data_IF_586532926908
#
_entry.id   IF_586532926908
#
_cell.length_a   1.000
_cell.length_b   1.000
_cell.length_c   1.000
_cell.angle_alpha   90.00
_cell.angle_beta   90.00
_cell.angle_gamma   90.00
#
_symmetry.space_group_name_H-M   'P 1'
#
loop_
_entity.id
_entity.type
_entity.pdbx_description
1 polymer ?
#
# COMPACT_ATOMS: atom_id res chain seq x y z
N UNK A 1 0.59 -23.25 -12.58
CA UNK A 1 0.73 -23.16 -14.31
C UNK A 1 0.03 -24.07 -14.97
N UNK A 2 -1.09 -23.21 -15.75
CA UNK A 2 -1.44 -23.96 -17.28
C UNK A 2 -2.92 -24.03 -17.52
N UNK A 3 -3.60 -22.95 -16.82
CA UNK A 3 -5.44 -22.83 -17.85
C UNK A 3 -5.54 -21.91 -18.43
N UNK A 4 -4.63 -20.79 -18.57
CA UNK A 4 -4.81 -19.65 -19.24
C UNK A 4 -4.11 -19.96 -20.90
N UNK A 5 -3.20 -20.89 -21.20
CA UNK A 5 -2.61 -20.87 -22.03
C UNK A 5 -3.12 -22.00 -23.52
N UNK A 6 -4.11 -22.60 -22.77
CA UNK A 6 -4.72 -23.73 -23.65
C UNK A 6 -5.76 -22.81 -24.86
N UNK A 7 -6.35 -21.38 -24.48
CA UNK A 7 -7.31 -20.62 -24.68
C UNK A 7 -7.29 -19.72 -25.96
N UNK A 8 -5.31 -19.24 -26.18
CA UNK A 8 -4.99 -18.46 -26.95
C UNK A 8 -4.19 -18.68 -27.85
N UNK A 9 -3.76 -19.96 -27.66
CA UNK A 9 -2.34 -20.51 -28.53
C UNK A 9 -2.73 -20.76 -29.56
N UNK A 10 -4.08 -21.25 -29.90
CA UNK A 10 -4.31 -21.65 -31.44
C UNK A 10 -5.01 -21.04 -32.90
N UNK A 11 -4.98 -19.85 -32.37
CA UNK A 11 -5.82 -19.09 -33.21
C UNK A 11 -4.91 -18.23 -34.36
N UNK A 12 -2.98 -18.54 -34.25
CA UNK A 12 -2.51 -17.73 -34.55
C UNK A 12 -1.83 -18.37 -36.38
N UNK A 13 -2.15 -19.43 -36.34
CA UNK A 13 -1.10 -20.35 -36.53
C UNK A 13 -2.34 -20.71 -38.93
N UNK A 14 -3.46 -20.61 -38.60
CA UNK A 14 -4.59 -20.50 -39.21
C UNK A 14 -4.74 -19.50 -40.44
N UNK A 15 -3.99 -18.15 -40.01
CA UNK A 15 -3.84 -16.99 -40.63
C UNK A 15 -3.20 -17.18 -41.75
N UNK A 16 -1.71 -17.43 -41.55
CA UNK A 16 -0.31 -17.09 -42.26
C UNK A 16 -0.80 -18.24 -43.91
N UNK A 17 -1.54 -19.61 -43.71
CA UNK A 17 -1.65 -20.04 -45.10
C UNK A 17 -2.33 -19.69 -45.76
N UNK A 18 -3.16 -18.26 -45.73
CA UNK A 18 -3.90 -17.97 -46.61
C UNK A 18 -3.48 -16.57 -47.71
N UNK A 19 -1.90 -15.98 -46.75
CA UNK A 19 -1.90 -14.99 -47.61
C UNK A 19 -0.81 -15.00 -49.22
N UNK A 20 -0.45 -16.50 -49.35
CA UNK A 20 0.19 -16.50 -50.50
C UNK A 20 -1.09 -16.99 -52.02
N UNK A 21 -2.38 -17.07 -52.18
CA UNK A 21 -2.92 -17.36 -53.04
C UNK A 21 -3.30 -16.69 -53.70
N UNK A 22 -2.58 -16.35 -55.09
CA UNK A 22 -2.78 -15.30 -56.02
C UNK A 22 -4.24 -15.33 -56.47
N UNK A 23 -4.26 -14.14 -56.25
CA UNK A 23 -5.98 -13.79 -56.60
C UNK A 23 -6.06 -13.37 -57.67
N UNK A 24 -5.21 -13.53 -58.51
CA UNK A 24 -5.13 -13.49 -60.35
C UNK A 24 -5.63 -14.70 -60.94
N UNK A 25 -5.64 -16.02 -60.34
CA UNK A 25 -5.95 -17.40 -61.00
C UNK A 25 -7.18 -17.36 -60.34
N UNK A 26 -7.95 -16.65 -59.91
CA UNK A 26 -9.88 -16.80 -59.87
C UNK A 26 -10.54 -16.32 -60.63
N UNK A 27 -9.85 -15.86 -61.94
CA UNK A 27 -11.03 -15.44 -62.98
C UNK A 27 -11.87 -16.45 -63.57
N UNK A 28 -12.85 -16.66 -63.40
CA UNK A 28 -13.89 -17.41 -63.69
C UNK A 28 -14.15 -17.25 -65.36
N UNK A 29 -13.60 -18.02 -66.24
CA UNK A 29 -13.52 -17.72 -67.92
C UNK A 29 -15.33 -18.01 -68.17
N UNK A 30 -16.34 -18.35 -67.21
CA UNK A 30 -17.66 -18.73 -67.83
C UNK A 30 -18.50 -18.15 -66.73
N UNK A 31 -18.24 -16.80 -66.88
CA UNK A 31 -19.21 -15.84 -66.63
C UNK A 31 -20.85 -15.88 -68.19
N UNK A 32 -21.34 -16.45 -68.01
CA UNK A 32 -22.66 -16.56 -69.00
C UNK A 32 -23.51 -14.91 -68.54
N UNK A 33 -23.31 -13.86 -69.83
CA UNK A 33 -24.25 -12.95 -69.41
C UNK A 33 -25.58 -13.27 -69.84
N UNK A 34 -26.13 -13.03 -68.67
CA UNK A 34 -27.67 -13.18 -68.40
C UNK A 34 -28.22 -11.76 -69.12
N UNK A 35 -29.25 -11.89 -69.85
CA UNK A 35 -29.85 -10.32 -70.64
C UNK A 35 -30.24 -9.87 -69.52
N UNK A 36 -29.89 -8.56 -69.57
CA UNK A 36 -30.60 -7.33 -68.62
C UNK A 36 -31.78 -7.19 -68.53
N UNK A 37 -32.85 -7.64 -68.96
CA UNK A 37 -34.04 -7.65 -69.12
C UNK A 37 -34.89 -8.20 -68.36
N UNK A 38 -35.05 -8.18 -67.30
CA UNK A 38 -36.63 -8.55 -66.03
C UNK A 38 -36.27 -9.24 -64.99
N UNK A 39 -35.64 -8.41 -64.15
CA UNK A 39 -35.55 -8.52 -62.53
C UNK A 39 -36.20 -7.10 -62.02
N UNK A 40 -37.80 -7.21 -62.46
CA UNK A 40 -38.66 -6.46 -61.75
C UNK A 40 -38.19 -6.18 -60.09
N UNK A 41 -37.52 -4.80 -60.20
CA UNK A 41 -37.54 -4.23 -59.00
C UNK A 41 -38.68 -4.72 -57.72
N UNK A 42 -38.93 -5.84 -57.03
CA UNK A 42 -39.45 -6.13 -55.95
C UNK A 42 -38.78 -4.90 -54.80
N UNK A 43 -40.05 -4.09 -55.21
CA UNK A 43 -39.69 -2.84 -53.60
C UNK A 43 -40.10 -3.57 -52.59
N UNK A 44 -38.51 -4.26 -51.65
CA UNK A 44 -38.71 -4.63 -50.17
C UNK A 44 -39.31 -3.53 -50.00
N UNK A 45 -40.64 -3.09 -49.05
CA UNK A 45 -41.19 -2.33 -48.40
C UNK A 45 -40.08 -2.60 -47.31
N UNK A 46 -38.99 -2.29 -46.81
CA UNK A 46 -38.40 -2.97 -45.32
C UNK A 46 -39.61 -1.97 -44.42
N UNK A 47 -40.29 -3.14 -43.61
CA UNK A 47 -40.83 -2.26 -42.63
C UNK A 47 -39.92 -2.08 -41.60
N UNK A 48 -40.75 -0.39 -41.27
CA UNK A 48 -39.41 -0.13 -40.21
C UNK A 48 -39.97 -0.82 -38.63
N UNK A 49 -40.88 -1.81 -38.60
CA UNK A 49 -41.27 -2.21 -37.44
C UNK A 49 -40.45 -3.14 -36.75
N UNK A 50 -39.56 -4.04 -37.60
CA UNK A 50 -38.39 -4.51 -35.91
C UNK A 50 -37.36 -3.41 -35.77
N UNK A 51 -37.20 -2.37 -36.14
CA UNK A 51 -36.41 -1.32 -35.79
C UNK A 51 -37.09 -0.77 -35.04
N UNK A 52 -38.07 -0.71 -35.08
CA UNK A 52 -38.78 0.51 -33.78
C UNK A 52 -39.10 -0.02 -32.73
N UNK A 53 -39.46 -1.67 -32.86
CA UNK A 53 -39.62 -2.86 -31.81
C UNK A 53 -38.11 -3.16 -30.88
N UNK A 54 -37.26 -3.19 -32.03
CA UNK A 54 -35.67 -3.01 -31.16
C UNK A 54 -35.35 -1.60 -30.66
N UNK A 55 -36.05 -0.79 -31.11
CA UNK A 55 -35.28 0.52 -29.87
C UNK A 55 -36.23 0.50 -28.55
N UNK A 56 -37.74 -0.22 -29.03
CA UNK A 56 -38.66 0.42 -27.55
C UNK A 56 -38.21 -0.79 -26.32
N UNK A 57 -37.90 -2.50 -26.62
CA UNK A 57 -37.06 -2.71 -26.20
C UNK A 57 -35.67 -2.72 -25.30
N UNK A 58 -34.74 -2.11 -26.44
CA UNK A 58 -33.42 -1.48 -25.94
C UNK A 58 -34.02 -0.27 -24.77
N UNK A 59 -34.54 0.73 -25.03
CA UNK A 59 -35.40 1.56 -24.16
C UNK A 59 -36.01 1.02 -22.45
N UNK A 60 -36.49 -0.22 -22.97
CA UNK A 60 -36.91 -0.61 -21.87
C UNK A 60 -36.31 -1.52 -20.68
N UNK A 61 -35.40 -1.97 -21.69
CA UNK A 61 -34.23 -2.86 -21.02
C UNK A 61 -33.32 -1.49 -19.69
N UNK A 62 -32.95 -0.67 -20.54
CA UNK A 62 -32.16 0.47 -20.33
C UNK A 62 -32.88 1.05 -18.95
N UNK A 63 -34.54 1.31 -19.01
CA UNK A 63 -35.16 1.40 -18.25
C UNK A 63 -35.22 1.18 -16.70
N UNK A 64 -35.20 -0.34 -17.15
CA UNK A 64 -35.44 -1.35 -15.98
C UNK A 64 -33.52 -1.69 -15.37
N UNK A 65 -33.21 -1.61 -16.09
CA UNK A 65 -31.63 -1.75 -15.64
C UNK A 65 -31.48 -0.48 -14.94
N UNK A 66 -32.00 0.91 -15.16
CA UNK A 66 -31.92 1.99 -14.38
C UNK A 66 -32.84 2.04 -12.84
N UNK A 67 -33.87 1.53 -13.24
CA UNK A 67 -35.01 1.47 -11.71
C UNK A 67 -34.05 0.16 -10.91
N UNK A 68 -33.87 -0.71 -11.60
CA UNK A 68 -33.03 -1.64 -10.81
C UNK A 68 -31.82 -1.10 -9.83
N UNK A 69 -30.93 -0.35 -10.41
CA UNK A 69 -29.74 -0.06 -10.16
C UNK A 69 -30.19 1.17 -8.96
N UNK A 70 -31.29 1.78 -9.23
CA UNK A 70 -32.01 3.12 -8.13
C UNK A 70 -32.67 2.59 -6.77
N UNK A 71 -33.39 1.56 -7.29
CA UNK A 71 -33.38 0.52 -5.97
C UNK A 71 -32.87 0.22 -5.29
N UNK A 72 -31.68 -0.34 -5.94
CA UNK A 72 -30.67 -0.91 -4.85
C UNK A 72 -29.71 0.68 -4.31
N UNK A 73 -29.93 1.89 -4.47
CA UNK A 73 -29.25 3.08 -4.44
C UNK A 73 -30.53 3.65 -3.40
N UNK A 74 -31.83 3.81 -3.36
CA UNK A 74 -32.55 4.38 -2.52
C UNK A 74 -32.77 3.59 -1.14
N UNK A 75 -33.14 3.49 -0.14
CA UNK A 75 -32.87 2.80 1.30
C UNK A 75 -34.00 2.40 1.89
N UNK A 76 -34.09 0.92 1.93
CA UNK A 76 -34.95 0.43 2.79
C UNK A 76 -34.20 0.52 3.80
N UNK A 77 -34.59 0.89 5.14
CA UNK A 77 -34.00 0.62 6.45
C UNK A 77 -33.17 -0.56 6.52
N UNK A 78 -31.71 -0.31 6.33
CA UNK A 78 -30.77 -2.17 6.51
C UNK A 78 -30.80 -2.45 8.32
N UNK A 79 -31.74 -3.17 8.45
CA UNK A 79 -31.38 -3.63 10.11
C UNK A 79 -30.08 -4.55 10.16
N UNK A 80 -29.40 -4.93 9.26
CA UNK A 80 -28.51 -5.85 9.59
C UNK A 80 -27.64 -5.11 8.43
N UNK A 81 -25.89 -5.43 8.86
CA UNK A 81 -24.50 -5.02 8.34
C UNK A 81 -23.98 -6.75 8.23
N UNK A 82 -23.26 -6.93 7.24
CA UNK A 82 -22.20 -8.00 6.67
C UNK A 82 -20.77 -6.80 6.50
N UNK A 83 -20.35 -7.69 7.69
CA UNK A 83 -19.05 -6.34 7.42
C UNK A 83 -17.26 -7.18 7.52
N UNK A 84 -16.82 -7.43 6.79
CA UNK A 84 -15.54 -7.60 6.20
C UNK A 84 -14.53 -6.82 6.09
N UNK A 85 -13.29 -6.89 7.06
CA UNK A 85 -12.06 -5.65 6.66
C UNK A 85 -10.81 -6.84 6.65
N UNK A 86 -9.70 -6.72 6.02
CA UNK A 86 -8.37 -6.38 5.83
C UNK A 86 -7.44 -5.83 6.93
N UNK A 87 -7.89 -5.50 7.64
CA UNK A 87 -7.25 -4.65 9.00
C UNK A 87 -8.14 -5.03 10.40
N UNK A 88 -7.86 -4.26 11.29
CA UNK A 88 -8.50 -4.08 12.90
C UNK A 88 -10.08 -3.05 12.98
N UNK A 89 -10.05 -2.63 12.31
CA UNK A 89 -11.66 -1.89 12.53
C UNK A 89 -12.34 -3.01 12.53
N UNK A 90 -13.47 -2.66 13.38
CA UNK A 90 -15.10 -3.60 13.86
C UNK A 90 -15.80 -3.11 13.16
N UNK A 91 -16.78 -3.76 13.06
CA UNK A 91 -18.18 -3.97 12.96
C UNK A 91 -19.24 -2.20 13.86
N UNK A 92 -18.91 -2.37 15.18
CA UNK A 92 -19.29 -1.24 15.78
C UNK A 92 -18.67 -0.08 15.20
N UNK A 93 -17.60 0.14 14.44
CA UNK A 93 -17.19 0.89 14.11
C UNK A 93 -18.12 2.02 12.99
N UNK A 94 -18.08 0.34 11.49
CA UNK A 94 -18.85 0.87 10.58
C UNK A 94 -20.46 1.67 11.22
N UNK A 95 -21.07 0.62 12.16
CA UNK A 95 -22.00 0.79 12.54
C UNK A 95 -22.26 2.32 13.28
N UNK A 96 -21.26 3.01 14.18
CA UNK A 96 -21.14 4.19 14.72
C UNK A 96 -21.23 5.52 13.51
N UNK A 97 -20.09 4.86 12.39
CA UNK A 97 -20.01 5.84 11.15
C UNK A 97 -21.43 6.18 10.40
N UNK A 98 -21.84 5.22 10.29
CA UNK A 98 -23.46 5.21 9.17
C UNK A 98 -24.43 5.65 10.19
N UNK A 99 -24.35 5.84 11.29
CA UNK A 99 -25.15 5.81 12.49
C UNK A 99 -24.99 7.61 12.96
N UNK A 100 -24.05 8.27 12.67
CA UNK A 100 -23.67 9.25 13.13
C UNK A 100 -24.07 10.68 11.98
N UNK A 101 -23.94 9.84 10.48
CA UNK A 101 -24.85 10.53 9.03
C UNK A 101 -26.31 10.56 9.64
N UNK A 102 -27.54 11.49 8.57
CA UNK A 102 -28.44 11.62 8.24
C UNK A 102 -29.50 10.65 8.28
N UNK A 103 -30.57 10.12 8.19
CA UNK A 103 -31.15 8.93 7.47
C UNK A 103 -30.28 7.61 8.39
N UNK A 104 -29.26 7.75 8.72
CA UNK A 104 -28.40 6.47 9.51
C UNK A 104 -28.87 5.44 8.30
N UNK A 105 -28.99 4.09 8.65
CA UNK A 105 -29.09 3.03 7.64
C UNK A 105 -29.61 2.87 5.92
N UNK A 106 -30.70 4.41 6.28
CA UNK A 106 -31.69 4.04 4.95
C UNK A 106 -30.60 5.23 3.83
N UNK A 107 -29.37 6.13 4.23
CA UNK A 107 -28.27 6.59 3.44
C UNK A 107 -28.30 6.14 2.41
N UNK A 108 -27.99 6.67 0.98
CA UNK A 108 -27.43 5.81 -0.59
C UNK A 108 -26.40 5.76 0.27
N UNK A 109 -25.99 4.60 -0.57
CA UNK A 109 -24.51 3.67 -0.41
C UNK A 109 -23.62 4.67 -0.53
N UNK A 110 -23.83 5.39 -1.64
CA UNK A 110 -22.21 6.70 -2.25
C UNK A 110 -21.75 7.37 -1.02
N UNK A 111 -23.07 7.56 -0.43
CA UNK A 111 -22.93 8.32 0.73
C UNK A 111 -22.27 8.06 1.86
N UNK A 112 -22.97 6.63 2.46
CA UNK A 112 -22.38 5.79 3.45
C UNK A 112 -20.30 5.43 2.87
N UNK A 113 -20.21 5.08 1.68
CA UNK A 113 -18.89 4.87 1.56
C UNK A 113 -17.92 6.20 0.93
N UNK A 114 -18.45 7.05 1.00
CA UNK A 114 -17.84 8.34 1.38
C UNK A 114 -17.34 9.15 2.50
N UNK A 115 -18.17 8.78 3.37
CA UNK A 115 -17.99 8.74 5.32
C UNK A 115 -16.77 7.91 5.59
N UNK A 116 -17.37 6.55 5.49
CA UNK A 116 -16.36 5.20 5.54
C UNK A 116 -14.89 5.96 5.28
N UNK A 117 -14.35 6.50 3.79
CA UNK A 117 -13.45 6.78 3.25
C UNK A 117 -12.63 8.09 3.65
N UNK A 118 -13.78 8.91 4.64
CA UNK A 118 -13.43 10.33 5.37
C UNK A 118 -12.15 9.52 6.21
N UNK A 119 -12.15 8.52 7.08
CA UNK A 119 -11.42 8.13 8.30
C UNK A 119 -10.16 7.77 7.63
N UNK A 120 -9.21 8.35 7.72
CA UNK A 120 -7.85 8.10 7.65
C UNK A 120 -6.83 6.59 7.84
N UNK A 121 -7.94 5.73 8.55
CA UNK A 121 -7.70 4.36 8.77
C UNK A 121 -8.47 3.41 7.61
N UNK A 122 -9.03 3.87 6.59
CA UNK A 122 -9.78 3.61 5.31
C UNK A 122 -9.23 3.93 4.32
N UNK A 123 -8.40 2.70 3.35
CA UNK A 123 -7.91 3.48 1.97
C UNK A 123 -9.17 3.46 0.97
N UNK A 124 -9.94 2.16 1.03
CA UNK A 124 -11.21 2.49 0.13
C UNK A 124 -12.22 1.26 0.98
N UNK A 125 -13.52 1.55 0.49
CA UNK A 125 -14.81 1.28 1.17
C UNK A 125 -15.85 0.23 -0.47
N UNK A 126 -15.87 -0.72 -0.21
CA UNK A 126 -16.98 -1.53 -1.32
C UNK A 126 -18.33 -1.39 -0.24
N UNK A 127 -19.39 -0.67 -0.71
CA UNK A 127 -20.33 -0.90 -0.05
C UNK A 127 -21.66 -1.34 -1.13
N UNK A 128 -22.24 -2.57 -0.74
CA UNK A 128 -23.25 -2.34 -1.12
C UNK A 128 -24.70 -3.26 -0.58
N UNK A 129 -26.21 -2.91 -1.28
CA UNK A 129 -27.30 -2.94 -0.39
C UNK A 129 -27.71 -4.15 -1.24
N UNK A 130 -28.11 -5.44 -1.17
CA UNK A 130 -28.75 -6.66 -1.22
C UNK A 130 -30.26 -6.27 -1.05
N UNK A 131 -30.92 -7.10 -2.06
CA UNK A 131 -32.55 -7.06 -2.34
C UNK A 131 -33.32 -7.16 -0.91
N UNK A 132 -32.37 -7.96 0.20
CA UNK A 132 -33.14 -7.85 1.45
C UNK A 132 -33.09 -6.65 2.42
N UNK A 133 -32.06 -5.71 1.96
CA UNK A 133 -32.03 -4.15 2.94
C UNK A 133 -30.25 -4.58 3.65
N UNK A 134 -30.18 -5.93 3.36
CA UNK A 134 -28.75 -5.77 3.99
C UNK A 134 -27.43 -5.12 3.37
N UNK A 135 -26.68 -4.17 4.39
CA UNK A 135 -25.15 -3.79 3.45
C UNK A 135 -24.37 -4.64 4.04
N UNK A 136 -23.56 -5.34 2.87
CA UNK A 136 -22.35 -5.38 2.95
C UNK A 136 -21.62 -4.51 2.62
N UNK A 137 -20.29 -4.72 3.44
CA UNK A 137 -19.32 -3.33 3.62
C UNK A 137 -18.10 -4.27 3.87
N UNK A 138 -17.50 -3.97 2.77
CA UNK A 138 -16.23 -4.62 3.19
C UNK A 138 -15.06 -3.41 2.52
N UNK A 139 -14.57 -3.38 3.93
CA UNK A 139 -13.12 -2.26 4.38
C UNK A 139 -11.80 -2.83 3.54
N UNK A 140 -10.83 -1.90 3.42
CA UNK A 140 -9.50 -1.95 3.05
C UNK A 140 -8.66 -1.16 3.97
N UNK A 141 -8.04 -1.37 4.72
CA UNK A 141 -7.44 -0.64 5.66
C UNK A 141 -5.93 -0.31 5.73
N UNK A 142 -5.19 1.16 6.16
CA UNK A 142 -4.01 1.49 6.31
C UNK A 142 -3.60 0.34 7.03
N UNK A 143 -2.08 -0.19 6.68
CA UNK A 143 -1.42 -1.01 7.70
C UNK A 143 -0.64 0.35 8.36
N UNK A 144 -0.54 -0.22 9.65
CA UNK A 144 0.58 0.61 10.18
C UNK A 144 1.93 0.22 9.97
N UNK A 145 3.35 0.70 9.58
CA UNK A 145 4.52 0.77 9.79
C UNK A 145 5.55 0.97 10.37
N UNK A 146 4.58 2.05 11.45
CA UNK A 146 5.00 2.69 12.55
C UNK A 146 4.29 3.39 13.16
N UNK A 147 4.68 4.37 14.35
CA UNK A 147 3.75 4.96 15.02
C UNK A 147 4.74 6.48 15.25
N UNK A 148 4.08 7.46 15.20
CA UNK A 148 4.73 8.77 16.15
C UNK A 148 4.20 9.60 17.10
N UNK A 149 4.83 9.99 18.20
CA UNK A 149 4.02 10.52 19.27
C UNK A 149 4.45 11.71 19.54
N UNK A 150 3.08 12.60 19.27
CA UNK A 150 2.84 13.85 19.34
C UNK A 150 2.34 14.42 20.15
N UNK A 151 2.71 15.93 21.11
CA UNK A 151 1.79 16.92 21.74
C UNK A 151 1.22 17.16 20.67
N UNK A 152 -0.59 17.46 21.11
CA UNK A 152 -1.23 18.29 20.19
C UNK A 152 -1.31 19.59 20.57
N UNK A 153 -1.60 20.44 19.81
CA UNK A 153 -0.93 22.25 19.75
C UNK A 153 -1.76 22.73 21.18
N UNK A 154 -2.97 21.73 21.58
CA UNK A 154 -3.60 22.39 22.62
C UNK A 154 -3.71 21.09 23.95
N UNK A 155 -2.88 19.96 23.72
CA UNK A 155 -3.31 19.34 24.62
C UNK A 155 -2.34 18.61 25.22
N UNK A 156 -2.34 18.73 26.72
CA UNK A 156 -1.48 18.39 27.49
C UNK A 156 -1.03 16.65 27.87
N UNK A 157 -1.80 15.89 26.52
CA UNK A 157 -0.96 14.54 26.95
C UNK A 157 -0.92 13.94 25.60
N UNK A 158 0.11 13.40 25.38
CA UNK A 158 0.98 12.75 24.52
C UNK A 158 0.20 11.86 23.61
N UNK A 159 -0.20 11.87 22.39
CA UNK A 159 -1.17 11.12 21.81
C UNK A 159 -0.15 9.97 20.95
N UNK A 160 -0.78 9.21 20.71
CA UNK A 160 0.29 8.21 19.48
C UNK A 160 -0.21 7.73 18.45
N UNK A 161 -0.24 8.47 17.46
CA UNK A 161 -0.17 8.03 16.21
C UNK A 161 0.38 7.12 15.60
N UNK A 162 -0.40 6.78 14.05
CA UNK A 162 -0.05 5.26 13.53
C UNK A 162 0.21 5.51 12.31
N UNK A 163 1.45 5.56 11.75
CA UNK A 163 2.13 5.88 10.13
C UNK A 163 1.89 5.29 9.44
N UNK A 164 1.18 4.80 8.12
CA UNK A 164 0.91 3.98 7.26
C UNK A 164 2.05 4.16 5.81
N UNK A 165 2.79 2.81 5.15
CA UNK A 165 3.50 3.34 4.37
C UNK A 165 3.44 4.03 3.04
N UNK A 166 1.91 4.76 3.14
CA UNK A 166 1.93 6.16 2.19
C UNK A 166 2.06 7.19 3.12
N UNK A 167 2.82 6.99 4.20
CA UNK A 167 2.94 8.75 5.31
C UNK A 167 1.85 8.70 6.03
N UNK A 168 0.50 8.64 5.59
CA UNK A 168 -0.42 9.07 6.09
C UNK A 168 -0.53 8.65 7.59
N UNK A 169 -1.19 9.80 8.69
CA UNK A 169 -1.14 9.08 10.16
C UNK A 169 -2.82 8.76 10.32
N UNK A 170 -2.81 8.00 10.90
CA UNK A 170 -4.33 7.84 11.39
C UNK A 170 -4.61 6.82 13.06
N UNK A 171 -5.53 7.59 14.03
CA UNK A 171 -5.93 6.68 15.14
C UNK A 171 -5.39 5.45 15.35
N UNK A 172 -5.21 4.43 14.62
CA UNK A 172 -5.33 3.08 15.06
C UNK A 172 -6.70 2.61 15.53
N UNK A 173 -7.67 2.69 15.26
CA UNK A 173 -8.87 2.33 16.23
C UNK A 173 -8.82 0.66 16.01
N UNK A 174 -9.00 0.10 16.87
CA UNK A 174 -9.31 -1.49 16.82
C UNK A 174 -7.67 -2.45 17.15
N UNK A 175 -6.99 -1.27 16.80
CA UNK A 175 -5.37 -1.97 17.15
C UNK A 175 -5.43 -2.41 18.23
N UNK A 176 -4.54 -3.62 18.04
CA UNK A 176 -3.94 -4.24 19.39
C UNK A 176 -3.05 -3.52 20.34
N UNK A 177 -3.19 -2.93 21.21
CA UNK A 177 -2.43 -2.81 22.48
C UNK A 177 -1.09 -2.55 22.13
N UNK A 178 -0.45 -4.61 22.13
CA UNK A 178 0.81 -4.82 21.89
C UNK A 178 1.41 -4.85 20.29
N UNK A 179 0.54 -4.92 19.55
CA UNK A 179 0.76 -4.44 17.89
C UNK A 179 1.24 -2.95 17.96
N UNK A 180 0.88 -2.18 18.45
CA UNK A 180 1.22 -0.59 18.44
C UNK A 180 2.33 -0.33 19.49
N UNK A 181 2.45 -1.21 20.58
CA UNK A 181 3.67 -1.16 21.24
C UNK A 181 5.10 -1.73 20.74
N UNK A 182 4.85 -2.67 19.85
CA UNK A 182 5.65 -3.05 19.12
C UNK A 182 6.38 -2.32 17.87
N UNK A 183 5.31 -1.37 17.35
CA UNK A 183 5.88 -0.86 15.88
C UNK A 183 6.59 0.09 16.42
N UNK A 184 8.21 0.33 15.56
CA UNK A 184 9.11 1.74 15.90
C UNK A 184 8.46 3.17 15.93
N UNK A 185 9.04 3.99 16.63
CA UNK A 185 8.73 5.11 16.28
C UNK A 185 9.40 5.80 15.58
N UNK A 186 8.73 6.99 14.54
CA UNK A 186 9.34 7.25 13.55
C UNK A 186 9.59 8.56 14.81
N UNK A 187 11.05 9.46 14.48
CA UNK A 187 11.45 10.45 15.02
C UNK A 187 12.25 11.63 14.06
N UNK A 188 12.45 12.68 14.60
CA UNK A 188 12.85 14.04 13.65
C UNK A 188 12.41 14.09 12.00
N UNK A 189 10.85 13.04 11.75
CA UNK A 189 10.50 13.75 11.01
C UNK A 189 9.71 14.83 10.73
N UNK A 190 9.35 15.47 9.31
CA UNK A 190 8.70 16.36 8.78
C UNK A 190 7.41 16.02 8.31
N UNK A 191 6.22 17.02 8.98
CA UNK A 191 4.94 16.42 8.68
C UNK A 191 3.90 17.91 7.80
N UNK A 192 3.57 17.39 7.24
CA UNK A 192 2.16 18.54 6.25
C UNK A 192 1.01 18.19 6.49
N UNK A 193 0.05 19.07 6.56
CA UNK A 193 -1.56 18.66 6.75
C UNK A 193 -1.93 19.10 7.99
N UNK A 194 -2.95 19.07 8.40
CA UNK A 194 -3.74 19.00 9.79
C UNK A 194 -3.56 17.89 10.73
N UNK A 195 -3.64 18.61 12.46
CA UNK A 195 -3.14 17.28 13.28
C UNK A 195 -4.25 15.89 12.88
N UNK A 196 -5.33 15.91 12.54
CA UNK A 196 -5.62 14.05 12.40
C UNK A 196 -5.53 13.86 10.93
N UNK A 197 -4.83 14.58 10.03
CA UNK A 197 -4.36 13.72 9.38
C UNK A 197 -2.81 14.26 8.60
N UNK A 198 -2.22 14.43 9.26
CA UNK A 198 -0.45 14.66 9.29
C UNK A 198 0.03 13.53 7.87
N UNK A 199 0.56 14.18 6.70
CA UNK A 199 1.61 13.35 5.79
C UNK A 199 3.04 13.42 6.52
N UNK A 200 3.44 12.60 6.81
CA UNK A 200 5.04 12.45 7.53
C UNK A 200 6.07 12.31 6.08
N UNK A 201 6.72 13.25 5.60
CA UNK A 201 7.73 13.42 4.98
C UNK A 201 9.14 12.27 4.97
N UNK A 202 9.62 11.69 3.90
CA UNK A 202 10.03 10.87 3.67
C UNK A 202 9.98 9.55 4.19
N UNK A 203 8.62 9.26 4.40
CA UNK A 203 8.35 7.73 4.77
C UNK A 203 8.12 6.73 3.72
N UNK A 204 8.45 7.55 2.48
CA UNK A 204 8.67 6.85 1.11
C UNK A 204 10.01 6.11 1.18
N UNK A 205 10.49 6.22 1.69
CA UNK A 205 11.77 5.75 2.09
C UNK A 205 12.16 5.07 3.26
N UNK A 206 11.88 5.12 4.34
CA UNK A 206 11.81 4.04 5.23
C UNK A 206 10.66 3.04 5.34
N UNK A 207 9.34 3.01 4.86
CA UNK A 207 8.84 2.08 4.69
C UNK A 207 8.84 1.28 3.78
N UNK A 208 9.13 1.07 2.53
CA UNK A 208 9.60 -0.54 2.29
C UNK A 208 10.92 -0.88 3.24
N UNK A 209 11.90 -0.39 3.76
CA UNK A 209 12.60 -0.70 4.49
C UNK A 209 12.15 -1.36 6.26
N UNK A 210 11.50 -1.06 6.77
CA UNK A 210 10.30 -1.19 8.23
C UNK A 210 9.69 -2.46 7.49
N UNK A 211 8.68 -2.45 6.41
CA UNK A 211 8.32 -3.43 5.92
C UNK A 211 8.91 -4.74 5.40
N UNK A 212 10.07 -4.59 5.13
CA UNK A 212 10.94 -5.97 4.66
C UNK A 212 11.81 -6.23 6.30
N UNK A 213 12.05 -5.62 6.81
CA UNK A 213 12.95 -6.14 8.07
C UNK A 213 11.49 -7.11 9.05
N UNK A 214 10.15 -6.28 8.85
CA UNK A 214 9.11 -6.73 9.72
C UNK A 214 8.73 -8.18 9.19
N UNK A 215 9.30 -8.38 7.58
CA UNK A 215 8.48 -9.75 7.00
C UNK A 215 9.49 -10.73 7.17
N UNK A 216 10.69 -10.12 6.83
CA UNK A 216 11.91 -11.03 6.76
C UNK A 216 12.75 -10.77 8.19
N UNK A 217 13.06 -10.22 8.68
CA UNK A 217 13.90 -10.14 9.73
C UNK A 217 13.20 -10.09 11.35
N UNK A 218 12.32 -10.64 11.93
CA UNK A 218 10.49 -9.85 13.02
C UNK A 218 11.19 -9.98 14.21
N UNK A 219 12.64 -10.51 14.50
CA UNK A 219 13.32 -10.88 15.64
C UNK A 219 14.17 -9.74 15.62
N UNK A 220 14.67 -8.85 14.64
CA UNK A 220 15.43 -7.43 14.89
C UNK A 220 14.47 -6.56 14.80
N UNK A 221 13.27 -6.55 14.14
CA UNK A 221 12.45 -5.55 14.08
C UNK A 221 11.64 -5.30 15.97
N UNK A 222 11.26 -6.62 16.05
CA UNK A 222 11.07 -6.19 18.19
C UNK A 222 12.54 -5.72 18.63
N UNK A 223 13.44 -5.79 18.45
CA UNK A 223 14.48 -5.00 19.07
C UNK A 223 14.74 -3.45 18.94
N UNK A 224 13.99 -3.00 17.93
CA UNK A 224 14.10 -1.56 17.59
C UNK A 224 12.90 -0.76 17.94
N UNK A 225 13.41 0.36 18.79
CA UNK A 225 12.80 1.13 18.97
C UNK A 225 12.09 2.36 18.45
N UNK A 226 12.85 3.01 17.63
CA UNK A 226 12.48 4.19 16.72
C UNK A 226 13.55 4.11 15.33
N UNK A 227 12.96 4.97 14.42
CA UNK A 227 13.86 5.06 13.55
C UNK A 227 13.71 6.79 12.79
N UNK A 228 15.08 6.96 13.00
CA UNK A 228 14.86 8.68 12.85
C UNK A 228 15.44 9.16 11.15
N UNK A 229 14.61 10.34 10.44
CA UNK A 229 14.49 10.38 9.41
C UNK A 229 15.15 11.68 9.12
N UNK A 230 15.74 12.41 10.42
CA UNK A 230 16.71 13.29 10.54
C UNK A 230 17.44 13.49 9.35
N UNK A 231 18.47 12.14 9.19
CA UNK A 231 19.81 12.61 7.96
C UNK A 231 18.82 11.60 6.46
N UNK A 232 17.67 11.37 6.26
CA UNK A 232 16.95 10.89 5.05
C UNK A 232 16.89 11.98 3.73
N UNK A 233 16.77 13.51 4.72
CA UNK A 233 16.55 14.61 3.60
C UNK A 233 17.70 15.25 3.58
N UNK A 234 18.73 14.20 2.63
CA UNK A 234 20.01 15.04 2.29
C UNK A 234 19.79 16.28 0.83
N UNK A 235 20.49 16.57 0.54
CA UNK A 235 20.31 18.05 -0.45
C UNK A 235 20.18 17.41 -2.10
N UNK A 236 20.15 16.18 -2.18
CA UNK A 236 20.46 15.27 -3.13
C UNK A 236 19.56 13.96 -2.84
N UNK A 237 18.71 13.30 -3.80
CA UNK A 237 18.14 11.87 -3.32
C UNK A 237 19.36 10.75 -3.44
N UNK A 238 20.32 11.05 -4.34
CA UNK A 238 21.41 10.47 -4.14
C UNK A 238 22.99 10.87 -3.58
N UNK A 239 22.66 11.87 -2.48
CA UNK A 239 23.51 12.65 -1.78
C UNK A 239 24.44 11.27 -1.25
N UNK A 240 25.64 10.86 -1.31
CA UNK A 240 26.36 10.15 0.17
C UNK A 240 26.61 10.73 1.15
N UNK A 241 25.78 10.05 2.14
CA UNK A 241 25.61 10.24 3.43
C UNK A 241 24.42 10.40 3.67
N UNK A 242 22.87 10.27 2.85
CA UNK A 242 21.55 9.79 3.26
C UNK A 242 21.59 8.46 4.21
N UNK A 243 21.05 8.66 5.25
CA UNK A 243 21.13 7.15 6.27
C UNK A 243 19.78 7.65 6.65
N UNK A 244 19.46 6.35 6.87
CA UNK A 244 18.27 5.67 8.30
C UNK A 244 19.30 5.26 9.51
N UNK A 245 19.19 6.09 10.13
CA UNK A 245 19.70 5.37 11.72
C UNK A 245 18.05 4.60 12.69
N UNK A 246 18.43 3.82 12.92
CA UNK A 246 17.38 2.56 13.84
C UNK A 246 17.96 2.71 15.42
N UNK A 247 17.25 2.84 16.32
CA UNK A 247 17.44 3.05 17.74
C UNK A 247 17.06 1.50 18.08
N UNK A 248 18.43 0.92 19.05
CA UNK A 248 17.88 -0.44 19.42
C UNK A 248 17.38 -0.30 20.80
N UNK A 249 16.40 -1.01 21.08
CA UNK A 249 15.14 -1.23 22.74
C UNK A 249 16.68 -1.56 23.79
N UNK A 250 16.36 -0.45 24.72
CA UNK A 250 17.29 -0.90 25.67
C UNK A 250 16.75 -2.42 26.51
N UNK A 251 17.75 -2.75 27.21
CA UNK A 251 17.13 -4.04 27.72
C UNK A 251 16.71 -5.63 27.01
N UNK A 252 16.88 -5.65 25.73
CA UNK A 252 17.24 -6.61 24.69
C UNK A 252 18.33 -7.04 24.83
N UNK A 253 19.24 -6.78 25.03
CA UNK A 253 21.02 -7.28 25.24
C UNK A 253 21.42 -7.40 26.82
N UNK A 254 22.12 -8.49 27.48
CA UNK A 254 22.56 -8.28 28.15
C UNK A 254 23.23 -7.15 29.10
N UNK A 255 23.35 -6.91 30.56
CA UNK A 255 23.76 -5.96 30.85
C UNK A 255 25.03 -5.75 31.19
N UNK A 256 25.67 -6.70 31.70
CA UNK A 256 27.67 -7.30 31.57
C UNK A 256 28.14 -6.46 30.12
N UNK A 257 27.53 -6.12 29.24
CA UNK A 257 28.16 -5.90 27.87
C UNK A 257 28.30 -4.32 27.47
N UNK A 258 29.06 -4.55 26.61
CA UNK A 258 29.02 -2.89 25.91
C UNK A 258 27.37 -3.03 24.81
N UNK A 259 26.86 -2.21 24.99
CA UNK A 259 25.18 -1.92 24.52
C UNK A 259 25.03 -1.29 22.99
N UNK A 260 24.58 -2.09 21.91
CA UNK A 260 24.28 -1.57 20.90
C UNK A 260 22.93 -0.44 20.74
N UNK A 261 23.64 0.80 20.55
CA UNK A 261 22.32 1.95 20.68
C UNK A 261 21.52 2.37 19.25
N UNK A 262 22.48 2.33 18.44
CA UNK A 262 22.07 2.50 16.92
C UNK A 262 22.75 1.85 15.81
N UNK A 263 21.97 1.71 15.03
CA UNK A 263 22.54 0.76 13.61
C UNK A 263 22.07 2.02 12.67
N UNK A 264 23.16 2.34 12.13
CA UNK A 264 22.96 3.60 10.95
C UNK A 264 23.16 2.60 9.52
N UNK A 265 22.21 2.80 8.36
CA UNK A 265 21.70 2.29 6.73
C UNK A 265 22.14 3.53 6.41
N UNK A 266 22.49 2.93 4.95
CA UNK A 266 22.39 3.92 3.76
C UNK A 266 21.09 3.85 3.51
N UNK A 267 20.39 5.02 2.78
CA UNK A 267 18.70 5.44 2.50
C UNK A 267 19.20 4.63 0.77
N UNK A 268 20.06 4.40 0.45
CA UNK A 268 20.44 3.61 -1.10
C UNK A 268 20.81 2.69 -1.42
N UNK A 269 21.26 1.85 -0.25
CA UNK A 269 21.63 0.20 -0.38
C UNK A 269 21.16 -0.69 0.93
N UNK A 270 20.30 -0.04 1.48
CA UNK A 270 19.85 -0.59 3.04
C UNK A 270 19.50 -1.89 2.91
N UNK A 271 19.02 -2.34 1.74
CA UNK A 271 18.73 -4.49 1.11
C UNK A 271 19.82 -4.99 1.64
N UNK A 272 21.19 -4.65 1.07
CA UNK A 272 22.20 -5.20 1.13
C UNK A 272 22.37 -5.70 2.22
N UNK A 273 22.56 -3.87 2.86
CA UNK A 273 23.46 -3.92 4.67
C UNK A 273 22.44 -4.75 5.34
N UNK A 274 21.02 -4.95 5.23
CA UNK A 274 19.99 -6.00 5.55
C UNK A 274 20.79 -6.90 5.62
N UNK A 275 20.63 -7.72 4.48
CA UNK A 275 21.59 -9.10 4.17
C UNK A 275 22.69 -9.17 4.83
N UNK A 276 23.40 -8.36 5.03
CA UNK A 276 24.53 -8.25 5.74
C UNK A 276 24.22 -8.08 7.53
N UNK A 277 23.74 -7.20 7.90
CA UNK A 277 23.05 -7.60 9.30
C UNK A 277 22.62 -8.86 9.95
N UNK A 278 22.19 -9.53 8.69
CA UNK A 278 21.56 -10.73 9.15
C UNK A 278 22.34 -11.74 9.59
N UNK A 279 23.46 -11.57 8.83
CA UNK A 279 24.59 -13.07 8.86
C UNK A 279 25.70 -12.42 9.76
N UNK A 280 25.83 -11.36 10.38
CA UNK A 280 26.07 -11.13 11.42
C UNK A 280 26.34 -11.26 12.72
N UNK A 281 26.86 -11.49 13.65
CA UNK A 281 27.26 -11.71 14.20
C UNK A 281 27.17 -10.70 16.14
N UNK A 282 26.53 -9.90 16.53
CA UNK A 282 26.52 -8.68 17.02
C UNK A 282 27.23 -8.26 17.75
N UNK A 283 26.90 -9.59 18.92
CA UNK A 283 27.85 -10.54 20.07
C UNK A 283 29.02 -10.55 20.40
N UNK A 284 29.12 -11.05 19.03
CA UNK A 284 30.79 -11.29 18.54
C UNK A 284 31.54 -10.20 18.51
N UNK A 285 30.84 -9.19 17.58
CA UNK A 285 31.87 -7.90 17.19
C UNK A 285 31.78 -6.89 18.24
N UNK A 286 30.68 -7.03 19.59
CA UNK A 286 30.62 -6.77 21.05
C UNK A 286 31.73 -6.57 21.70
N UNK A 287 32.35 -8.13 21.60
CA UNK A 287 32.91 -8.85 22.11
C UNK A 287 34.90 -9.02 22.21
N UNK A 288 35.23 -8.10 20.37
CA UNK A 288 36.04 -7.94 20.04
C UNK A 288 37.04 -7.42 20.76
N UNK A 289 38.65 -7.58 20.94
CA UNK A 289 39.16 -6.72 21.85
C UNK A 289 39.14 -5.29 21.38
N UNK A 290 39.46 -4.23 22.42
CA UNK A 290 39.50 -3.06 21.84
C UNK A 290 37.89 -1.88 22.01
N UNK A 291 37.16 -2.91 22.26
CA UNK A 291 35.73 -2.54 22.86
C UNK A 291 35.92 -2.23 23.72
N UNK A 292 35.96 -0.58 24.47
CA UNK A 292 36.07 -0.12 26.06
C UNK A 292 34.91 0.80 25.99
N UNK A 293 34.32 1.09 25.21
CA UNK A 293 33.03 2.00 25.75
C UNK A 293 31.86 1.17 26.32
N UNK A 294 30.80 1.83 26.70
CA UNK A 294 29.78 0.95 27.32
C UNK A 294 28.72 1.42 26.35
N UNK A 295 28.51 1.47 25.07
CA UNK A 295 27.86 1.80 24.02
C UNK A 295 28.54 2.31 22.61
N UNK A 296 27.77 1.33 21.60
CA UNK A 296 28.19 1.68 20.22
C UNK A 296 27.13 1.75 19.32
N UNK A 297 27.50 2.63 18.23
CA UNK A 297 26.89 2.69 16.83
C UNK A 297 27.63 1.44 15.59
N UNK A 298 26.72 1.24 15.28
CA UNK A 298 26.49 0.12 14.13
C UNK A 298 26.76 0.77 13.02
N UNK A 299 27.76 1.25 12.11
CA UNK A 299 27.70 1.75 10.63
C UNK A 299 27.55 0.48 9.89
N UNK A 300 26.53 0.16 9.32
CA UNK A 300 26.58 -0.64 8.19
C UNK A 300 26.97 0.11 6.66
N UNK A 301 27.11 1.19 6.42
CA UNK A 301 27.32 1.86 5.13
C UNK A 301 28.55 2.64 5.45
N UNK A 302 30.06 1.59 5.06
CA UNK A 302 31.30 2.28 4.99
C UNK A 302 31.41 2.89 3.15
N UNK A 303 31.05 3.72 2.85
CA UNK A 303 31.92 4.62 1.95
C UNK A 303 33.12 4.37 1.91
N UNK A 304 34.04 3.24 1.61
CA UNK A 304 35.52 3.12 1.92
C UNK A 304 36.05 4.15 0.37
N UNK A 305 36.52 5.71 0.61
CA UNK A 305 37.12 5.77 -0.32
C UNK A 305 38.16 5.63 -0.34
N UNK A 306 38.93 4.97 0.50
CA UNK A 306 40.27 4.82 0.25
C UNK A 306 41.20 3.65 -0.32
N UNK A 307 40.35 2.43 -0.57
CA UNK A 307 41.26 1.46 -0.67
C UNK A 307 40.12 0.28 -1.36
N UNK A 308 40.47 0.54 -2.77
CA UNK A 308 40.08 -0.19 -3.70
C UNK A 308 39.96 -1.80 -4.26
N UNK A 309 40.59 -2.35 -2.75
CA UNK A 309 41.33 -3.58 -2.74
C UNK A 309 40.39 -4.69 -1.81
N UNK A 310 39.26 -4.22 -1.24
CA UNK A 310 38.22 -4.79 -0.63
C UNK A 310 36.72 -4.61 -0.95
N UNK A 311 36.04 -5.63 -1.81
CA UNK A 311 35.03 -5.29 -2.45
C UNK A 311 33.60 -5.39 -1.40
N UNK A 312 33.97 -5.54 -0.09
CA UNK A 312 32.89 -5.72 0.81
C UNK A 312 32.95 -4.88 1.90
N UNK A 313 32.00 -3.99 2.20
CA UNK A 313 31.80 -3.19 3.25
C UNK A 313 31.69 -3.81 4.49
N UNK A 314 33.04 -3.40 5.54
CA UNK A 314 32.50 -4.21 6.73
C UNK A 314 31.95 -3.22 7.17
N UNK A 315 30.78 -3.71 8.32
CA UNK A 315 30.59 -2.77 9.19
C UNK A 315 31.06 -2.45 10.24
N UNK A 316 31.03 -1.22 10.93
CA UNK A 316 32.13 -0.90 11.89
C UNK A 316 31.52 -0.29 12.92
N UNK A 317 31.76 -0.50 14.33
CA UNK A 317 31.09 -0.06 15.71
C UNK A 317 32.07 1.07 15.68
N UNK A 318 31.10 2.04 16.30
CA UNK A 318 31.84 3.63 16.59
C UNK A 318 31.02 3.73 17.73
N UNK A 319 31.72 4.01 18.88
CA UNK A 319 32.34 4.21 20.33
C UNK A 319 31.58 5.46 20.40
N UNK A 320 30.14 5.44 21.26
CA UNK A 320 29.30 6.60 21.84
C UNK A 320 30.17 7.13 22.59
N UNK A 321 30.95 8.42 22.35
CA UNK A 321 31.55 9.58 23.15
C UNK A 321 30.70 10.47 23.92
N UNK A 322 30.36 10.34 25.28
CA UNK A 322 29.16 10.69 25.75
C UNK A 322 30.10 12.22 25.80
N UNK A 323 29.56 13.55 25.64
CA UNK A 323 30.24 14.35 25.99
C UNK A 323 30.11 14.83 27.72
N UNK A 324 31.68 14.80 27.71
CA UNK A 324 31.66 14.93 29.39
C UNK A 324 31.24 16.55 29.36
N UNK A 325 30.26 16.08 30.13
CA UNK A 325 29.65 17.31 30.78
C UNK A 325 30.47 17.90 31.92
N UNK A 326 30.76 18.64 31.96
CA UNK A 326 32.23 19.23 32.93
C UNK A 326 30.88 20.15 33.55
N UNK A 327 30.72 19.96 34.55
CA UNK A 327 30.16 20.52 35.94
C UNK A 327 30.72 21.87 35.96
N UNK A 328 29.76 22.64 35.53
CA UNK A 328 29.93 24.26 35.47
C UNK A 328 30.26 24.40 37.17
N UNK A 329 31.79 24.78 37.60
CA UNK A 329 31.84 25.58 38.73
C UNK A 329 31.36 26.79 38.81
#
# INVERSE_FOLDING_TARGET
>A
MGLFDSLFGRRRDAFRGQADRDWRALVPQDVQRVPAGELGRKRVVRSKLPTVAAALFLGVLVALIWWAVDESATGAPAGKVRFQTDGFLSEAFVKKVIAAGPEGFARDVRAIKADLETDNQVVAADVRRRGDGTLEINLRERLAVAKIVSLPDKGTSMQVRLVAADGRTFAGVGYPEQAVRNLPEIQHFRATGAEDSLLIEGIEIAAPFLLTVRTTYPHLYKQWSAVSLRDCFGAQEDSPGSNLRVTVRPGTQPMDRPALVEIVFSTANWRNELILLGRINVDELLRRPGTTASAYVLKMSIQNRTNAASPIPEPRLVPVTTPVTTPLR
#
